data_IF_172852578824
#
_entry.id   IF_172852578824
#
_cell.length_a   1.000
_cell.length_b   1.000
_cell.length_c   1.000
_cell.angle_alpha   90.00
_cell.angle_beta   90.00
_cell.angle_gamma   90.00
#
_symmetry.space_group_name_H-M   'P 1'
#
loop_
_entity.id
_entity.type
_entity.pdbx_description
1 polymer ?
#
# COMPACT_ATOMS: atom_id res chain seq x y z
N UNK A 1 0.77 21.24 -10.79
CA UNK A 1 1.91 20.99 -9.90
C UNK A 1 1.00 20.04 -8.79
N UNK A 2 1.51 18.97 -8.49
CA UNK A 2 1.04 18.00 -7.58
C UNK A 2 0.93 18.54 -6.45
N UNK A 3 -0.39 18.01 -5.54
CA UNK A 3 -0.52 19.01 -4.32
C UNK A 3 0.54 17.94 -3.63
N UNK A 4 0.56 18.29 -2.45
CA UNK A 4 0.92 17.89 -0.97
C UNK A 4 0.92 16.78 -0.29
N UNK A 5 -0.32 16.03 -0.57
CA UNK A 5 -0.48 14.51 -0.41
C UNK A 5 -0.24 13.15 -1.60
N UNK A 6 -0.47 14.33 -2.65
CA UNK A 6 0.19 13.12 -3.84
C UNK A 6 1.90 13.50 -3.76
N UNK A 7 2.55 14.47 -3.30
CA UNK A 7 4.03 14.41 -2.91
C UNK A 7 4.71 13.53 -1.68
N UNK A 8 3.36 13.50 -1.01
CA UNK A 8 3.93 12.82 0.15
C UNK A 8 3.91 11.47 -0.11
N UNK A 9 2.78 10.90 -0.76
CA UNK A 9 2.72 9.67 -0.92
C UNK A 9 3.36 8.95 -1.87
N UNK A 10 3.64 9.83 -2.96
CA UNK A 10 4.63 9.46 -4.07
C UNK A 10 5.84 9.40 -3.55
N UNK A 11 6.26 10.01 -2.69
CA UNK A 11 8.09 10.05 -2.41
C UNK A 11 7.93 9.01 -1.41
N UNK A 12 6.68 8.43 -0.49
CA UNK A 12 6.61 7.36 0.60
C UNK A 12 6.69 6.09 -0.33
N UNK A 13 5.92 6.01 -1.86
CA UNK A 13 6.13 4.68 -2.77
C UNK A 13 7.61 4.45 -3.06
N UNK A 14 8.39 5.66 -3.42
CA UNK A 14 9.50 5.21 -3.68
C UNK A 14 10.55 5.05 -3.19
N UNK A 15 10.30 5.54 -1.91
CA UNK A 15 11.34 4.78 -0.07
C UNK A 15 11.04 3.46 -0.17
N UNK A 16 9.79 2.54 -0.08
CA UNK A 16 9.24 1.33 0.16
C UNK A 16 9.79 0.61 -1.37
N UNK A 17 10.06 0.83 -2.33
CA UNK A 17 10.52 0.29 -3.84
C UNK A 17 11.68 0.13 -3.20
N UNK A 18 12.60 1.23 -2.90
CA UNK A 18 14.14 1.07 -2.55
C UNK A 18 14.04 0.12 -1.72
N UNK A 19 13.55 0.20 -0.53
CA UNK A 19 13.50 -0.82 0.53
C UNK A 19 13.37 -2.29 0.26
N UNK A 20 12.26 -2.40 -0.67
CA UNK A 20 12.05 -3.80 -0.92
C UNK A 20 13.15 -4.16 -2.28
N UNK A 21 13.63 -3.32 -3.14
CA UNK A 21 14.50 -3.96 -4.31
C UNK A 21 15.99 -4.27 -3.00
N UNK A 22 16.51 -3.40 -1.90
CA UNK A 22 17.53 -3.83 -0.74
C UNK A 22 17.10 -5.10 -0.37
N UNK A 23 15.90 -5.37 0.04
CA UNK A 23 15.68 -6.46 0.87
C UNK A 23 15.91 -7.29 -0.21
N UNK A 24 15.43 -7.80 -1.69
CA UNK A 24 15.42 -8.61 -2.52
C UNK A 24 16.99 -9.02 -3.17
N UNK A 25 17.86 -7.48 -3.03
CA UNK A 25 18.83 -7.79 -4.13
C UNK A 25 19.68 -8.66 -4.47
N UNK A 26 19.63 -9.81 -3.57
CA UNK A 26 20.37 -11.45 -4.00
C UNK A 26 19.35 -12.43 -4.14
N UNK A 27 19.85 -13.07 -5.20
CA UNK A 27 18.56 -13.98 -5.77
C UNK A 27 18.55 -15.11 -4.64
N UNK A 28 19.61 -15.37 -3.67
CA UNK A 28 19.57 -16.66 -2.78
C UNK A 28 19.57 -16.01 -1.53
N UNK A 29 19.23 -15.17 -1.06
CA UNK A 29 19.40 -14.44 0.25
C UNK A 29 18.44 -12.90 0.51
N UNK A 30 17.64 -13.13 1.24
CA UNK A 30 16.58 -11.82 1.81
C UNK A 30 17.14 -10.68 2.91
N UNK A 31 17.08 -10.25 2.59
CA UNK A 31 17.79 -9.12 3.68
C UNK A 31 16.63 -8.99 4.71
N UNK A 32 16.23 -9.61 6.00
CA UNK A 32 15.25 -9.68 7.09
C UNK A 32 15.17 -8.30 7.45
N UNK A 33 16.30 -7.40 7.68
CA UNK A 33 15.65 -6.23 8.35
C UNK A 33 15.58 -5.18 7.54
N UNK A 34 16.07 -5.20 5.86
CA UNK A 34 15.22 -4.68 5.43
C UNK A 34 13.86 -4.90 4.72
N UNK A 35 13.23 -6.14 4.57
CA UNK A 35 11.71 -6.72 4.74
C UNK A 35 11.27 -5.97 5.54
N UNK A 36 11.71 -6.11 6.89
CA UNK A 36 11.09 -5.82 8.29
C UNK A 36 10.95 -4.47 8.13
N UNK A 37 11.50 -3.20 7.51
CA UNK A 37 11.33 -1.68 7.42
C UNK A 37 10.54 -1.86 6.71
N UNK A 38 10.72 -2.71 5.17
CA UNK A 38 9.42 -2.54 3.90
C UNK A 38 7.92 -3.01 4.53
N UNK A 39 8.00 -3.75 5.42
CA UNK A 39 6.59 -4.28 5.94
C UNK A 39 6.20 -3.33 6.52
N UNK A 40 6.62 -2.72 7.90
CA UNK A 40 6.33 -1.91 8.64
C UNK A 40 5.91 -0.61 7.80
N UNK A 41 6.60 -0.33 6.87
CA UNK A 41 6.26 0.73 5.81
C UNK A 41 5.19 0.70 5.08
N UNK A 42 5.51 -0.43 4.38
CA UNK A 42 3.74 -0.36 3.45
C UNK A 42 2.14 -0.51 4.45
N UNK A 43 2.40 -1.22 5.55
CA UNK A 43 1.29 -1.56 6.80
C UNK A 43 1.27 -0.25 7.26
N UNK A 44 2.04 0.93 7.57
CA UNK A 44 1.80 2.12 7.73
C UNK A 44 0.85 2.82 6.41
N UNK A 45 1.96 2.66 5.66
CA UNK A 45 1.12 3.15 3.74
C UNK A 45 -0.16 3.28 3.59
N UNK A 46 -0.30 1.66 3.88
CA UNK A 46 -1.72 1.59 3.83
C UNK A 46 -2.88 2.10 4.69
N UNK A 47 -2.08 1.85 6.10
CA UNK A 47 -3.07 2.71 7.03
C UNK A 47 -3.40 4.25 7.08
N UNK A 48 -2.14 4.39 6.57
CA UNK A 48 -2.38 6.57 5.80
C UNK A 48 -3.29 6.48 5.22
N UNK A 49 -3.30 5.77 4.22
CA UNK A 49 -4.58 5.70 2.87
C UNK A 49 -6.24 5.33 3.63
N UNK A 50 -6.13 3.73 4.00
CA UNK A 50 -7.25 3.60 4.31
C UNK A 50 -8.53 3.80 5.30
N UNK A 51 -7.24 4.77 6.08
CA UNK A 51 -7.97 5.00 7.88
C UNK A 51 -7.79 6.31 7.75
N UNK A 52 -7.38 7.94 7.00
CA UNK A 52 -6.94 8.98 6.61
C UNK A 52 -7.66 9.31 5.45
N UNK A 53 -7.06 8.84 4.16
CA UNK A 53 -6.98 10.06 3.21
C UNK A 53 -8.48 9.65 2.69
N UNK A 54 -8.63 8.05 2.51
CA UNK A 54 -10.01 7.83 1.62
C UNK A 54 -11.11 8.12 2.38
N UNK A 55 -11.75 7.31 3.87
CA UNK A 55 -12.28 8.51 4.64
C UNK A 55 -12.44 10.07 4.63
N UNK A 56 -11.38 10.97 4.61
CA UNK A 56 -11.38 12.12 4.24
C UNK A 56 -12.17 12.91 3.08
N UNK A 57 -11.84 12.09 2.07
CA UNK A 57 -12.38 12.10 0.85
C UNK A 57 -13.81 12.03 0.40
N UNK A 58 -14.02 10.83 1.13
CA UNK A 58 -15.54 10.68 0.73
C UNK A 58 -16.12 11.34 1.89
N UNK A 59 -16.00 11.71 2.92
CA UNK A 59 -16.93 13.10 3.42
C UNK A 59 -16.77 14.08 2.82
N UNK A 60 -15.73 14.08 2.43
CA UNK A 60 -15.97 15.88 1.57
C UNK A 60 -17.00 15.40 0.46
N UNK A 61 -17.18 14.33 -0.07
CA UNK A 61 -18.31 13.87 -1.31
C UNK A 61 -19.42 13.69 -0.77
N UNK A 62 -19.54 13.81 0.43
CA UNK A 62 -21.10 13.26 0.89
C UNK A 62 -21.10 11.85 0.89
N UNK A 63 -20.20 11.19 1.52
CA UNK A 63 -20.45 9.86 1.62
C UNK A 63 -19.79 8.75 -0.10
N UNK A 64 -19.58 9.83 -0.95
CA UNK A 64 -19.29 8.75 -2.18
C UNK A 64 -18.05 8.35 -2.54
N UNK A 65 -17.66 7.26 -2.40
CA UNK A 65 -16.11 6.71 -2.77
C UNK A 65 -15.65 7.27 -4.25
N UNK A 66 -14.27 7.61 -4.31
CA UNK A 66 -13.74 7.29 -6.07
C UNK A 66 -13.64 6.13 -5.93
N UNK A 67 -14.29 6.15 -7.21
CA UNK A 67 -14.33 4.42 -8.00
C UNK A 67 -13.27 3.69 -8.15
N UNK A 68 -12.23 4.40 -8.24
CA UNK A 68 -10.87 3.40 -8.23
C UNK A 68 -10.23 3.08 -6.69
N UNK A 69 -10.64 3.46 -5.26
CA UNK A 69 -10.49 3.11 -4.42
C UNK A 69 -10.93 1.45 -3.58
N UNK A 70 -12.45 1.08 -4.58
CA UNK A 70 -12.56 0.12 -4.25
C UNK A 70 -12.12 -0.98 -4.76
N UNK A 71 -10.77 -0.77 -6.10
CA UNK A 71 -9.29 -2.16 -6.63
C UNK A 71 -8.52 -1.72 -5.30
N UNK A 72 -8.51 -0.28 -5.45
CA UNK A 72 -7.09 -0.07 -4.23
C UNK A 72 -6.88 -1.03 -2.95
N UNK A 73 -8.64 -0.87 -2.40
CA UNK A 73 -9.28 -2.00 -1.30
C UNK A 73 -8.44 -3.40 -1.08
N UNK A 74 -8.94 -3.67 -2.54
CA UNK A 74 -8.67 -5.15 -2.76
C UNK A 74 -7.07 -5.57 -2.91
N UNK A 75 -6.54 -4.51 -3.42
CA UNK A 75 -5.16 -4.59 -3.12
C UNK A 75 -4.23 -4.18 -2.30
N UNK A 76 -4.94 -3.53 -1.36
CA UNK A 76 -4.55 -3.56 0.05
C UNK A 76 -4.34 -4.57 0.89
N UNK A 77 -5.80 -5.57 0.06
CA UNK A 77 -6.29 -6.47 1.31
C UNK A 77 -5.00 -7.94 0.84
N UNK A 78 -4.77 -7.66 -0.59
CA UNK A 78 -3.70 -8.96 -1.01
C UNK A 78 -2.49 -8.47 -0.44
N UNK A 79 -1.87 -7.36 0.05
CA UNK A 79 -0.35 -6.47 0.31
C UNK A 79 -0.35 -6.70 1.27
N UNK A 80 -1.06 -6.86 2.27
CA UNK A 80 -1.32 -7.19 3.75
C UNK A 80 -1.49 -8.80 4.10
N UNK A 81 -2.14 -9.33 3.55
CA UNK A 81 -1.75 -11.39 3.25
C UNK A 81 -0.76 -11.05 2.99
N UNK A 82 0.02 -10.97 1.80
CA UNK A 82 1.37 -11.57 1.76
C UNK A 82 2.38 -11.27 2.50
N UNK A 83 2.49 -9.61 3.17
CA UNK A 83 3.43 -9.26 4.41
C UNK A 83 3.11 -10.03 5.28
N UNK A 84 2.37 -10.54 5.51
CA UNK A 84 1.85 -11.84 6.94
C UNK A 84 2.98 -12.94 7.11
N UNK A 85 3.19 -13.61 5.90
CA UNK A 85 4.40 -14.65 5.42
C UNK A 85 5.41 -14.22 5.84
N UNK A 86 6.39 -15.09 6.03
CA UNK A 86 7.64 -15.41 6.12
C UNK A 86 7.79 -15.13 4.35
N UNK A 87 9.42 -14.27 4.40
CA UNK A 87 8.98 -13.78 2.90
C UNK A 87 10.17 -14.68 2.34
N UNK A 88 10.08 -14.67 1.01
CA UNK A 88 10.31 -15.07 0.10
C UNK A 88 10.70 -14.81 -1.15
N UNK A 89 11.41 -14.99 -2.14
CA UNK A 89 11.55 -14.43 -3.33
C UNK A 89 10.36 -14.26 -4.43
N UNK A 90 9.32 -15.39 -4.49
CA UNK A 90 7.81 -15.89 -4.85
C UNK A 90 7.10 -14.49 -4.69
N UNK A 91 6.93 -14.76 -3.07
CA UNK A 91 6.43 -13.51 -2.33
C UNK A 91 6.44 -12.21 -2.88
N UNK A 92 8.08 -11.83 -3.15
CA UNK A 92 8.51 -10.39 -3.24
C UNK A 92 8.28 -10.30 -4.87
N UNK A 93 8.16 -10.76 -5.60
CA UNK A 93 8.10 -11.14 -6.88
C UNK A 93 6.14 -10.37 -6.61
N UNK A 94 5.49 -11.39 -6.31
CA UNK A 94 3.86 -10.82 -6.09
C UNK A 94 3.78 -9.82 -5.48
N UNK A 95 4.34 -9.29 -4.18
CA UNK A 95 4.37 -7.52 -4.22
C UNK A 95 4.65 -6.85 -4.85
N UNK A 96 5.48 -6.67 -5.83
CA UNK A 96 5.93 -6.53 -6.77
C UNK A 96 5.12 -5.81 -7.73
N UNK A 97 4.20 -7.74 -8.11
CA UNK A 97 3.64 -7.14 -9.83
C UNK A 97 1.93 -6.41 -9.06
N UNK A 98 1.85 -7.08 -8.04
CA UNK A 98 0.62 -5.82 -7.51
C UNK A 98 0.84 -4.49 -7.27
N UNK A 99 1.95 -4.04 -7.05
CA UNK A 99 2.24 -2.50 -6.69
C UNK A 99 2.78 -1.74 -8.33
N UNK A 100 3.36 -2.50 -8.91
CA UNK A 100 3.22 -2.54 -10.07
C UNK A 100 2.17 -1.86 -10.64
N UNK A 101 0.48 -2.37 -10.98
CA UNK A 101 -0.68 -2.03 -11.29
C UNK A 101 -1.07 -1.57 -10.36
N UNK A 102 -1.29 -1.47 -9.04
CA UNK A 102 -1.62 -1.08 -7.68
C UNK A 102 -1.04 1.08 -7.77
N UNK A 103 0.44 1.41 -8.27
CA UNK A 103 1.21 2.96 -8.09
C UNK A 103 0.28 3.61 -8.72
N UNK A 104 0.27 3.01 -10.09
CA UNK A 104 0.10 3.81 -11.13
C UNK A 104 -1.56 4.45 -11.00
N UNK A 105 -2.59 4.07 -10.71
CA UNK A 105 -3.86 4.04 -10.13
C UNK A 105 -4.33 5.89 -9.03
N UNK A 106 -2.91 5.47 -8.24
CA UNK A 106 -3.13 6.10 -7.18
C UNK A 106 -1.92 7.83 -7.92
N UNK A 107 -0.87 7.47 -8.11
CA UNK A 107 -0.08 8.57 -8.51
C UNK A 107 -0.05 8.84 -10.39
N UNK A 108 -0.69 8.71 -10.80
CA UNK A 108 -0.63 9.41 -12.92
C UNK A 108 -1.57 10.60 -12.28
N UNK A 109 -1.35 11.03 -13.16
CA UNK A 109 -2.03 12.43 -13.63
C UNK A 109 -3.93 11.54 -13.76
N UNK A 110 -4.90 12.22 -13.04
CA UNK A 110 -6.28 12.40 -12.82
C UNK A 110 -6.04 11.09 -11.90
N UNK A 111 -5.04 10.90 -11.06
CA UNK A 111 -5.52 9.11 -10.16
C UNK A 111 -5.61 9.46 -8.75
N UNK A 112 -5.62 8.57 -7.73
CA UNK A 112 -6.81 8.84 -6.68
C UNK A 112 -5.88 9.75 -5.86
N UNK A 113 -4.66 9.77 -6.06
CA UNK A 113 -4.11 11.06 -5.29
C UNK A 113 -4.94 12.24 -5.34
N UNK A 114 -4.44 12.89 -6.73
CA UNK A 114 -5.05 14.38 -7.58
C UNK A 114 -6.23 14.37 -7.02
N UNK A 115 -7.10 13.27 -7.25
CA UNK A 115 -8.56 13.11 -6.98
C UNK A 115 -8.96 13.44 -5.79
N UNK A 116 -8.27 13.27 -4.68
CA UNK A 116 -8.57 13.31 -3.38
C UNK A 116 -8.34 15.03 -2.76
N UNK A 117 -6.98 15.29 -3.30
CA UNK A 117 -6.57 16.49 -3.36
C UNK A 117 -7.45 17.52 -3.86
N UNK A 118 -8.61 17.14 -4.76
CA UNK A 118 -9.32 18.41 -5.70
C UNK A 118 -10.30 18.31 -4.80
N UNK A 119 -11.21 16.82 -4.27
CA UNK A 119 -12.01 17.01 -3.87
C UNK A 119 -12.13 17.40 -2.16
N UNK A 120 -11.16 17.39 -0.96
CA UNK A 120 -10.34 18.09 0.05
C UNK A 120 -10.62 19.38 -0.27
N UNK A 121 -10.18 20.27 -0.94
CA UNK A 121 -9.91 21.40 -1.32
C UNK A 121 -8.86 21.85 -0.34
N UNK A 122 -9.26 22.89 0.62
CA UNK A 122 -9.22 23.86 1.15
C UNK A 122 -8.31 22.82 2.67
N UNK A 123 -9.30 21.52 3.09
CA UNK A 123 -9.04 20.51 4.03
C UNK A 123 -7.27 19.69 3.64
N UNK A 124 -7.14 19.85 2.33
CA UNK A 124 -6.17 19.11 2.00
C UNK A 124 -4.59 18.86 2.56
N UNK A 125 -4.43 20.25 3.08
CA UNK A 125 -3.38 20.64 3.89
C UNK A 125 -3.69 20.28 5.12
N UNK A 126 -4.84 20.17 5.90
CA UNK A 126 -4.45 19.33 7.13
C UNK A 126 -4.73 18.06 7.00
N UNK A 127 -5.36 17.50 5.92
CA UNK A 127 -5.11 15.94 5.67
C UNK A 127 -3.61 15.64 5.89
N UNK A 128 -2.60 16.25 4.68
CA UNK A 128 -1.45 15.77 4.50
C UNK A 128 -0.62 16.03 5.90
N UNK A 129 -0.96 16.81 6.51
CA UNK A 129 0.31 16.93 7.89
C UNK A 129 -0.30 15.71 8.62
N UNK A 130 -1.80 15.19 9.10
CA UNK A 130 -2.47 14.43 9.43
C UNK A 130 -1.27 12.89 8.59
N UNK A 131 -1.24 12.54 7.50
CA UNK A 131 -0.40 11.31 7.03
C UNK A 131 0.73 11.35 7.54
N UNK A 132 1.48 12.50 7.12
CA UNK A 132 2.73 12.92 7.58
C UNK A 132 3.08 12.39 9.01
N UNK A 133 2.18 12.89 10.16
CA UNK A 133 2.41 12.46 11.78
C UNK A 133 1.50 11.07 12.30
N UNK A 134 1.57 10.24 10.75
CA UNK A 134 1.30 9.11 11.23
C UNK A 134 2.14 7.95 12.01
N UNK A 135 1.71 7.69 13.18
CA UNK A 135 2.68 7.12 13.53
C UNK A 135 3.30 5.63 13.13
N UNK A 136 4.66 5.15 13.24
CA UNK A 136 4.57 3.76 12.74
C UNK A 136 4.24 2.50 13.30
N UNK A 137 3.76 1.33 12.61
CA UNK A 137 3.27 0.20 13.33
C UNK A 137 3.99 -0.71 14.03
N UNK A 138 3.35 -1.38 15.32
CA UNK A 138 4.00 -2.37 15.49
C UNK A 138 3.46 -3.71 14.72
N UNK A 139 4.35 -4.37 14.10
CA UNK A 139 4.39 -5.62 12.98
C UNK A 139 4.48 -7.29 14.21
N UNK A 140 3.50 -7.65 13.50
CA UNK A 140 3.46 -9.11 14.41
C UNK A 140 4.34 -9.77 13.72
N UNK A 141 4.97 -11.08 14.09
CA UNK A 141 5.43 -12.15 13.64
C UNK A 141 4.90 -12.80 12.70
N UNK A 142 6.04 -12.82 11.90
CA UNK A 142 5.17 -14.23 10.40
C UNK A 142 4.24 -15.27 11.23
N UNK A 143 3.40 -15.91 10.21
CA UNK A 143 2.61 -16.61 10.19
C UNK A 143 1.98 -17.20 8.86
N UNK A 144 3.08 -18.87 8.78
CA UNK A 144 2.77 -19.06 8.01
C UNK A 144 1.80 -20.54 7.55
N UNK A 145 0.31 -20.58 8.76
CA UNK A 145 -0.08 -21.47 8.69
C UNK A 145 -1.23 -21.80 7.87
N UNK A 146 -1.58 -23.33 7.44
CA UNK A 146 -2.53 -23.69 6.10
C UNK A 146 -3.35 -22.50 5.66
N UNK A 147 -4.03 -21.79 6.82
CA UNK A 147 -5.23 -20.90 6.64
C UNK A 147 -4.82 -19.18 6.78
N UNK A 148 -3.54 -19.18 6.81
CA UNK A 148 -2.72 -17.48 6.24
C UNK A 148 -2.68 -17.61 5.00
N UNK A 149 -1.68 -18.91 4.68
CA UNK A 149 -1.73 -18.71 3.28
C UNK A 149 -2.79 -19.26 2.27
N UNK A 150 -3.68 -19.86 2.54
CA UNK A 150 -5.33 -19.82 1.93
C UNK A 150 -5.95 -18.34 2.01
N UNK A 151 -5.88 -17.87 3.08
CA UNK A 151 -6.11 -16.33 3.00
C UNK A 151 -5.30 -15.43 2.23
N UNK A 152 -3.91 -15.53 1.95
CA UNK A 152 -3.13 -14.83 0.99
C UNK A 152 -3.69 -15.24 -0.68
N UNK A 153 -3.93 -16.57 -1.18
CA UNK A 153 -4.09 -16.67 -2.22
C UNK A 153 -5.54 -16.29 -2.53
N UNK A 154 -6.61 -16.47 -1.48
CA UNK A 154 -7.75 -15.93 -1.75
C UNK A 154 -7.83 -14.54 -1.80
N UNK A 155 -7.17 -13.69 -1.43
CA UNK A 155 -6.92 -12.08 -0.92
C UNK A 155 -6.67 -11.67 -2.38
N UNK A 156 -5.84 -12.40 -3.49
CA UNK A 156 -5.02 -12.46 -4.28
C UNK A 156 -6.21 -12.15 -5.52
N UNK A 157 -6.58 -13.83 -5.45
CA UNK A 157 -7.53 -13.92 -6.22
C UNK A 157 -8.85 -12.75 -6.52
N UNK A 158 -9.37 -12.38 -5.15
CA UNK A 158 -10.27 -11.60 -5.40
C UNK A 158 -9.88 -10.10 -5.27
N UNK A 159 -8.77 -10.03 -5.56
CA UNK A 159 -7.55 -8.43 -6.14
C UNK A 159 -7.42 -8.74 -7.51
N UNK A 160 -7.96 -9.95 -8.25
CA UNK A 160 -7.95 -10.25 -9.71
C UNK A 160 -6.56 -10.55 -10.35
N UNK A 161 -5.64 -11.11 -9.07
CA UNK A 161 -4.23 -11.99 -9.68
C UNK A 161 -4.26 -13.02 -9.41
N UNK A 162 -3.63 -13.88 -10.06
CA UNK A 162 -3.35 -15.61 -10.32
C UNK A 162 -2.21 -15.53 -10.18
N UNK A 163 -1.32 -14.86 -9.45
CA UNK A 163 -0.01 -15.46 -8.93
C UNK A 163 0.28 -16.96 -7.57
N UNK A 164 1.06 -17.21 -8.30
CA UNK A 164 1.75 -17.87 -7.28
C UNK A 164 2.75 -17.90 -6.00
N UNK A 165 3.14 -17.50 -5.56
CA UNK A 165 3.84 -17.74 -3.91
C UNK A 165 3.98 -18.84 -3.02
#
# INVERSE_FOLDING_TARGET
MAGKISQFLCADHARLDDVLRRAAVDSTRIDHIAYAEFREGLLRHIGMEEKILFPAARSARSGKRIRATAKLSLDHGALVALVVLTPTHSIIAAIRAILNRHDPLEERAGGVYEKCEQVLGAEADQVAARLQNTPPVKVKRYNDSVTALESARNALQRAGYELDF
#
